data_IF_054099344768
#
_entry.id   IF_054099344768
#
_cell.length_a   1.000
_cell.length_b   1.000
_cell.length_c   1.000
_cell.angle_alpha   90.00
_cell.angle_beta   90.00
_cell.angle_gamma   90.00
#
_symmetry.space_group_name_H-M   'P 1'
#
loop_
_entity.id
_entity.type
_entity.pdbx_description
1 polymer ?
#
# COMPACT_ATOMS: atom_id res chain seq x y z
N UNK A 1 25.38 36.18 11.53
CA UNK A 1 24.63 35.37 11.73
C UNK A 1 24.20 34.99 13.39
N UNK A 2 23.11 35.46 13.99
CA UNK A 2 22.87 34.97 15.01
C UNK A 2 22.85 33.74 15.64
N UNK A 3 23.69 33.32 16.59
CA UNK A 3 23.98 31.92 16.78
C UNK A 3 22.56 31.60 17.94
N UNK A 4 22.05 32.15 18.56
CA UNK A 4 20.55 31.82 19.05
C UNK A 4 19.65 31.30 18.18
N UNK A 5 19.60 32.56 17.23
CA UNK A 5 18.21 31.53 15.97
C UNK A 5 18.53 30.56 15.52
N UNK A 6 19.94 30.60 15.68
CA UNK A 6 20.28 28.75 14.52
C UNK A 6 19.66 27.69 15.65
N UNK A 7 20.45 27.76 17.45
CA UNK A 7 19.55 27.27 18.17
C UNK A 7 18.08 26.77 18.46
N UNK A 8 17.04 28.37 18.22
CA UNK A 8 16.24 28.33 18.33
C UNK A 8 15.47 27.02 16.99
N UNK A 9 16.23 27.42 15.76
CA UNK A 9 15.26 26.39 14.58
C UNK A 9 15.29 25.56 14.82
N UNK A 10 17.02 24.54 15.38
CA UNK A 10 17.03 23.63 15.97
C UNK A 10 16.46 23.07 16.88
N UNK A 11 15.94 23.36 17.97
CA UNK A 11 15.03 22.84 18.69
C UNK A 11 13.76 22.38 17.97
N UNK A 12 13.14 23.60 17.43
CA UNK A 12 11.88 23.56 16.64
C UNK A 12 11.54 22.31 15.56
N UNK A 13 13.04 21.87 14.98
CA UNK A 13 13.23 21.40 13.99
C UNK A 13 13.34 19.49 14.95
N UNK A 14 13.95 19.65 15.79
CA UNK A 14 13.50 18.01 16.59
C UNK A 14 12.52 18.10 17.45
N UNK A 15 11.68 19.02 17.79
CA UNK A 15 10.26 19.00 18.30
C UNK A 15 9.56 18.49 16.80
N UNK A 16 8.83 19.04 15.39
CA UNK A 16 8.36 18.56 14.65
C UNK A 16 8.71 17.54 13.84
N UNK A 17 9.96 16.67 14.38
CA UNK A 17 10.56 15.59 13.41
C UNK A 17 10.15 14.90 14.68
N UNK A 18 9.85 15.07 15.69
CA UNK A 18 9.58 14.00 16.51
C UNK A 18 7.96 13.83 16.83
N UNK A 19 7.12 15.06 16.76
CA UNK A 19 5.49 14.50 16.51
C UNK A 19 5.56 14.37 15.52
N UNK A 20 5.48 14.62 14.19
CA UNK A 20 5.51 13.72 13.21
C UNK A 20 5.86 12.46 12.92
N UNK A 21 6.69 11.56 13.80
CA UNK A 21 7.01 10.14 13.24
C UNK A 21 6.05 9.60 14.51
N UNK A 22 5.59 10.66 15.20
CA UNK A 22 4.08 9.86 16.46
C UNK A 22 2.87 9.76 15.45
N UNK A 23 2.94 11.15 15.31
CA UNK A 23 1.73 11.68 13.99
C UNK A 23 1.63 10.61 12.81
N UNK A 24 2.39 10.04 12.06
CA UNK A 24 2.34 9.13 10.86
C UNK A 24 1.13 8.39 11.06
N UNK A 25 0.50 8.18 10.12
CA UNK A 25 -1.25 7.47 9.98
C UNK A 25 -0.26 6.22 10.07
N UNK A 26 -0.78 4.93 10.73
CA UNK A 26 -0.43 3.74 9.93
C UNK A 26 -0.73 3.53 8.71
N UNK A 27 0.15 3.09 7.36
CA UNK A 27 -0.21 3.02 6.30
C UNK A 27 -1.92 1.53 6.48
N UNK A 28 -2.17 2.46 5.58
CA UNK A 28 -3.76 1.61 4.99
C UNK A 28 -2.62 -0.11 4.74
N UNK A 29 -3.37 -0.63 5.72
CA UNK A 29 -2.69 -1.97 4.73
C UNK A 29 -4.03 -2.12 3.23
N UNK A 30 -3.44 -2.15 2.21
CA UNK A 30 -3.94 -2.31 1.01
C UNK A 30 -4.06 -4.01 1.26
N UNK A 31 -5.08 -4.44 0.07
CA UNK A 31 -5.28 -5.95 -0.30
C UNK A 31 -3.90 -6.14 -0.40
N UNK A 32 -3.71 -7.51 0.37
CA UNK A 32 -2.32 -8.22 -0.55
C UNK A 32 -2.82 -9.17 -1.56
N UNK A 33 -1.35 -9.21 -2.06
CA UNK A 33 -1.09 -9.68 -3.32
C UNK A 33 -2.28 -11.15 -3.29
N UNK A 34 -2.59 -11.90 -2.98
CA UNK A 34 -3.67 -12.86 -2.57
C UNK A 34 -5.21 -12.14 -2.51
N UNK A 35 -5.46 -11.23 -2.03
CA UNK A 35 -6.74 -10.74 -1.54
C UNK A 35 -7.09 -10.07 -3.30
N UNK A 36 -6.46 -9.68 -3.78
CA UNK A 36 -6.43 -8.55 -5.16
C UNK A 36 -6.63 -9.95 -5.73
N UNK A 37 -5.89 -10.89 -5.98
CA UNK A 37 -5.95 -12.14 -6.61
C UNK A 37 -7.45 -12.86 -6.68
N UNK A 38 -8.23 -13.13 -5.70
CA UNK A 38 -9.53 -13.50 -5.33
C UNK A 38 -10.83 -12.33 -5.60
N UNK A 39 -10.17 -11.38 -5.69
CA UNK A 39 -11.30 -9.92 -5.80
C UNK A 39 -11.12 -10.26 -7.21
N UNK A 40 -10.38 -10.29 -8.01
CA UNK A 40 -10.02 -10.13 -9.59
C UNK A 40 -10.66 -12.18 -10.35
N UNK A 41 -11.16 -13.00 -9.68
CA UNK A 41 -11.77 -13.83 -9.86
C UNK A 41 -10.22 -14.81 -10.03
N UNK A 42 -9.16 -14.84 -10.19
CA UNK A 42 -7.95 -15.11 -11.02
C UNK A 42 -7.76 -16.61 -10.29
N UNK A 43 -7.72 -16.97 -9.18
CA UNK A 43 -7.69 -18.18 -8.28
C UNK A 43 -9.21 -18.56 -8.28
N UNK A 44 -10.04 -18.67 -9.36
CA UNK A 44 -11.05 -19.49 -9.39
C UNK A 44 -10.54 -20.37 -10.48
N UNK A 45 -11.37 -21.84 -10.20
CA UNK A 45 -11.14 -22.56 -11.21
C UNK A 45 -11.66 -22.96 -12.51
N UNK A 46 -10.75 -22.41 -13.39
CA UNK A 46 -11.32 -21.93 -14.98
C UNK A 46 -11.31 -23.33 -15.46
N UNK A 47 -12.75 -24.29 -15.72
CA UNK A 47 -12.99 -25.45 -16.38
C UNK A 47 -12.57 -24.37 -17.64
N UNK A 48 -11.44 -24.93 -18.46
CA UNK A 48 -11.12 -24.81 -19.70
C UNK A 48 -12.69 -25.28 -20.61
N UNK A 49 -13.22 -24.41 -21.17
CA UNK A 49 -13.93 -24.49 -22.11
C UNK A 49 -13.45 -25.77 -23.58
N UNK A 50 -12.68 -26.89 -23.12
CA UNK A 50 -12.15 -27.50 -24.35
C UNK A 50 -13.24 -28.32 -24.10
N UNK A 51 -13.94 -27.73 -25.95
CA UNK A 51 -14.67 -28.60 -26.99
C UNK A 51 -16.09 -28.19 -26.52
N UNK A 52 -16.55 -26.86 -27.62
CA UNK A 52 -18.06 -27.15 -27.66
C UNK A 52 -18.37 -28.31 -28.35
N UNK A 53 -19.74 -28.77 -28.11
CA UNK A 53 -20.32 -30.28 -28.53
C UNK A 53 -19.11 -30.00 -30.26
N UNK A 54 -18.94 -31.42 -29.79
CA UNK A 54 -18.39 -32.00 -31.61
C UNK A 54 -18.96 -31.97 -32.59
N UNK A 55 -18.76 -31.08 -33.17
CA UNK A 55 -20.09 -30.87 -34.65
C UNK A 55 -19.78 -32.05 -35.60
N UNK A 56 -20.69 -32.92 -35.55
CA UNK A 56 -21.06 -34.11 -36.22
C UNK A 56 -20.68 -33.44 -37.99
N UNK A 57 -19.94 -34.26 -38.82
CA UNK A 57 -19.99 -33.74 -40.24
C UNK A 57 -21.04 -34.33 -40.69
#
# INVERSE_FOLDING_TARGET
MDQKAKEQLKEFKKQFNQEAAIKKPKKKKGLSDRDLRHLMGVDRPTYSRHNGAMRQR
#
